data_IF_998834380329
#
_entry.id   IF_998834380329
#
_cell.length_a   1.000
_cell.length_b   1.000
_cell.length_c   1.000
_cell.angle_alpha   90.00
_cell.angle_beta   90.00
_cell.angle_gamma   90.00
#
_symmetry.space_group_name_H-M   'P 1'
#
loop_
_entity.id
_entity.type
_entity.pdbx_description
1 polymer ?
#
# COMPACT_ATOMS: atom_id res chain seq x y z
N UNK A 1 2.51 19.00 3.70
CA UNK A 1 1.51 18.71 4.54
C UNK A 1 1.37 16.94 4.24
N UNK A 2 0.82 16.70 5.04
CA UNK A 2 0.73 15.44 5.26
C UNK A 2 -0.54 14.73 4.41
N UNK A 3 -0.23 13.63 3.72
CA UNK A 3 -1.81 13.09 2.69
C UNK A 3 -2.50 12.30 3.85
N UNK A 4 -2.42 12.10 5.59
CA UNK A 4 -3.14 11.46 5.98
C UNK A 4 -4.75 12.08 6.23
N UNK A 5 -5.31 11.28 6.36
CA UNK A 5 -6.83 11.97 6.20
C UNK A 5 -7.21 13.08 5.04
N UNK A 6 -6.09 12.74 3.81
CA UNK A 6 -6.88 13.47 2.42
C UNK A 6 -7.45 11.95 1.53
N UNK A 7 -8.41 13.05 0.49
CA UNK A 7 -8.52 11.48 -0.72
C UNK A 7 -7.69 11.68 -1.49
N UNK A 8 -7.67 10.53 -2.21
CA UNK A 8 -6.30 10.36 -3.01
C UNK A 8 -6.70 11.11 -4.10
N UNK A 9 -5.87 11.77 -4.64
CA UNK A 9 -5.96 12.54 -5.84
C UNK A 9 -6.15 11.80 -6.82
N UNK A 10 -7.10 12.24 -8.26
CA UNK A 10 -7.69 11.82 -9.72
C UNK A 10 -6.13 11.11 -10.26
N UNK A 11 -6.34 9.89 -10.62
CA UNK A 11 -5.47 9.46 -11.51
C UNK A 11 -5.49 8.68 -12.73
N UNK A 12 -4.77 8.13 -13.58
CA UNK A 12 -5.35 7.16 -14.64
C UNK A 12 -3.68 6.72 -14.78
N UNK A 13 -3.76 5.34 -15.06
CA UNK A 13 -2.14 4.12 -15.32
C UNK A 13 -2.91 3.05 -15.48
N UNK A 14 -2.12 2.18 -16.07
CA UNK A 14 -1.69 0.55 -16.44
C UNK A 14 -1.09 -0.15 -15.71
N UNK A 15 -1.90 -1.10 -14.97
CA UNK A 15 -1.43 -2.13 -14.35
C UNK A 15 -1.04 -3.65 -15.33
N UNK A 16 -0.42 -3.92 -14.67
CA UNK A 16 -0.33 -6.00 -15.47
C UNK A 16 -0.35 -6.56 -14.16
N UNK A 17 -1.69 -7.36 -14.42
CA UNK A 17 -2.05 -8.34 -13.61
C UNK A 17 -2.65 -10.01 -14.36
N UNK A 18 -1.97 -11.09 -13.80
CA UNK A 18 -2.75 -12.06 -14.33
C UNK A 18 -2.22 -12.49 -15.49
N UNK A 19 -1.44 -11.74 -16.39
CA UNK A 19 -1.15 -11.70 -17.80
C UNK A 19 -2.16 -10.65 -18.91
N UNK A 20 -3.02 -10.04 -18.09
CA UNK A 20 -3.37 -8.84 -18.57
C UNK A 20 -2.93 -7.59 -18.21
N UNK A 21 -3.33 -6.57 -19.50
CA UNK A 21 -3.24 -5.05 -19.02
C UNK A 21 -4.40 -4.25 -18.43
N UNK A 22 -4.67 -4.24 -17.09
CA UNK A 22 -6.02 -3.66 -16.59
C UNK A 22 -5.82 -2.00 -16.47
N UNK A 23 -6.82 -1.19 -16.49
CA UNK A 23 -6.78 0.21 -16.17
C UNK A 23 -6.93 0.99 -14.53
N UNK A 24 -6.03 1.36 -14.13
CA UNK A 24 -6.27 1.54 -12.40
C UNK A 24 -6.44 2.83 -12.39
N UNK A 25 -6.98 3.68 -11.74
CA UNK A 25 -7.70 5.01 -11.37
C UNK A 25 -8.09 5.18 -9.87
N UNK A 26 -8.19 5.85 -9.82
CA UNK A 26 -8.60 6.52 -7.94
C UNK A 26 -10.31 5.68 -7.74
N UNK A 27 -11.01 5.49 -8.97
CA UNK A 27 -12.08 4.96 -8.28
C UNK A 27 -12.11 3.23 -8.24
N UNK A 28 -11.43 3.03 -9.10
CA UNK A 28 -10.32 1.68 -8.55
C UNK A 28 -10.12 1.56 -7.40
N UNK A 29 -9.84 2.29 -6.50
CA UNK A 29 -9.66 1.70 -4.66
C UNK A 29 -10.53 2.44 -3.90
N UNK A 30 -12.15 2.35 -5.17
CA UNK A 30 -13.35 2.85 -4.06
C UNK A 30 -14.18 1.81 -3.58
N UNK A 31 -14.98 1.64 -2.62
CA UNK A 31 -15.58 0.36 -1.86
C UNK A 31 -15.31 -0.98 -1.31
N UNK A 32 -13.37 -0.72 -1.67
CA UNK A 32 -12.60 -1.59 -0.81
C UNK A 32 -11.10 -0.73 -0.34
N UNK A 33 -10.68 -1.31 1.25
CA UNK A 33 -9.44 -1.21 1.32
C UNK A 33 -8.35 -1.51 0.56
N UNK A 34 -7.72 -0.44 0.03
CA UNK A 34 -6.72 -0.41 -0.52
C UNK A 34 -4.95 -0.19 -0.08
N UNK A 35 -4.69 -1.10 -0.76
CA UNK A 35 -2.87 -0.89 -0.18
C UNK A 35 -1.59 -0.67 -0.95
N UNK A 36 -1.15 0.56 -0.87
CA UNK A 36 -0.72 0.72 -2.30
C UNK A 36 0.70 0.96 -2.10
N UNK A 37 1.93 0.06 -2.72
CA UNK A 37 3.14 -0.30 -1.92
C UNK A 37 3.90 0.72 -3.12
N UNK A 38 4.65 1.44 -3.15
CA UNK A 38 5.25 2.14 -3.88
C UNK A 38 6.88 1.22 -3.77
N UNK A 39 7.44 1.52 -4.94
CA UNK A 39 9.48 1.11 -4.97
C UNK A 39 9.87 1.50 -6.18
N UNK A 40 11.42 1.71 -5.96
CA UNK A 40 11.85 2.36 -6.49
C UNK A 40 11.74 2.07 -8.28
N UNK A 41 12.25 0.57 -8.58
CA UNK A 41 12.29 0.10 -10.10
C UNK A 41 11.91 -1.19 -9.63
N UNK A 42 11.56 -1.78 -11.24
CA UNK A 42 11.55 -3.38 -11.76
C UNK A 42 13.34 -3.32 -11.57
N UNK A 43 13.17 -4.72 -11.21
CA UNK A 43 15.03 -5.54 -11.90
C UNK A 43 15.59 -5.40 -10.71
N UNK A 44 15.76 -4.31 -9.77
CA UNK A 44 16.59 -3.77 -8.78
C UNK A 44 16.81 -5.07 -7.92
N UNK A 45 17.61 -4.95 -6.78
CA UNK A 45 17.99 -6.20 -5.68
C UNK A 45 16.85 -5.72 -4.67
N UNK A 46 16.14 -5.00 -4.18
CA UNK A 46 15.64 -5.00 -2.72
C UNK A 46 14.17 -4.84 -3.24
N UNK A 47 13.48 -4.70 -4.28
CA UNK A 47 12.21 -4.70 -4.58
C UNK A 47 11.52 -5.93 -5.03
N UNK A 48 12.26 -7.14 -5.52
CA UNK A 48 11.35 -8.27 -5.73
C UNK A 48 11.65 -9.02 -4.30
N UNK A 49 12.03 -8.66 -3.19
CA UNK A 49 12.02 -9.15 -1.85
C UNK A 49 10.80 -8.09 -1.28
N UNK A 50 10.66 -7.39 -1.67
CA UNK A 50 9.57 -6.69 -0.97
C UNK A 50 7.99 -7.27 -1.71
N UNK A 51 8.03 -7.66 -2.94
CA UNK A 51 6.80 -7.87 -3.88
C UNK A 51 6.45 -9.44 -3.36
N UNK A 52 7.83 -9.93 -2.83
CA UNK A 52 7.74 -11.63 -2.71
C UNK A 52 7.16 -11.78 -1.25
N UNK A 53 7.41 -10.87 -0.63
CA UNK A 53 6.86 -10.59 0.67
C UNK A 53 5.07 -10.29 0.67
N UNK A 54 4.71 -9.66 -0.17
CA UNK A 54 3.84 -8.91 -1.00
C UNK A 54 2.64 -10.04 -0.92
N UNK A 55 3.53 -10.84 -1.73
CA UNK A 55 2.65 -12.23 -2.60
C UNK A 55 2.85 -13.24 -1.43
N UNK A 56 3.63 -13.44 -0.35
CA UNK A 56 3.19 -14.06 0.71
C UNK A 56 2.30 -14.35 1.51
N UNK A 57 2.13 -13.20 1.86
CA UNK A 57 1.02 -12.28 2.36
C UNK A 57 -0.14 -11.86 1.72
N UNK A 58 0.04 -12.02 0.55
CA UNK A 58 -1.36 -11.65 -0.51
C UNK A 58 -2.78 -11.81 0.24
N UNK A 59 -2.86 -13.58 0.66
CA UNK A 59 -4.15 -14.07 0.98
C UNK A 59 -5.06 -13.69 2.53
N UNK A 60 -3.91 -12.85 3.38
CA UNK A 60 -4.34 -12.29 4.17
C UNK A 60 -5.02 -11.52 3.89
N UNK A 61 -4.65 -10.29 2.96
CA UNK A 61 -4.82 -9.08 2.84
C UNK A 61 -6.36 -9.25 1.78
N UNK A 62 -6.16 -10.56 0.95
CA UNK A 62 -7.49 -10.71 0.27
C UNK A 62 -8.70 -10.84 1.39
N UNK A 63 -8.18 -11.77 2.36
CA UNK A 63 -9.28 -12.12 3.66
C UNK A 63 -9.82 -10.97 4.36
N UNK A 64 -8.78 -9.91 4.72
CA UNK A 64 -9.24 -8.77 5.53
C UNK A 64 -10.38 -7.93 3.85
N UNK A 65 -10.37 -8.41 3.01
CA UNK A 65 -11.11 -7.28 2.13
C UNK A 65 -10.30 -6.40 1.39
N UNK A 66 -9.07 -6.10 1.40
CA UNK A 66 -8.20 -5.55 0.79
C UNK A 66 -6.88 -5.79 -0.65
N UNK A 67 -7.61 -4.87 -1.44
CA UNK A 67 -6.08 -5.02 -2.53
C UNK A 67 -4.95 -4.42 -2.64
N UNK A 68 -4.26 -5.62 -3.03
CA UNK A 68 -3.00 -4.65 -3.22
C UNK A 68 -2.01 -4.37 -3.97
N UNK A 69 -1.55 -3.35 -4.56
CA UNK A 69 -0.86 -2.56 -5.47
C UNK A 69 0.31 -2.39 -5.46
N UNK A 70 1.03 -3.28 -6.23
CA UNK A 70 2.59 -2.40 -6.47
C UNK A 70 2.78 -1.08 -7.51
N UNK A 71 3.36 0.17 -6.97
CA UNK A 71 3.69 1.07 -8.26
C UNK A 71 5.32 1.03 -8.42
N UNK A 72 5.92 1.67 -9.69
CA UNK A 72 7.23 1.94 -9.70
C UNK A 72 6.77 2.86 -11.21
N UNK A 73 7.89 3.81 -11.05
CA UNK A 73 7.66 4.67 -12.08
C UNK A 73 8.29 3.90 -13.63
N UNK A 74 7.59 2.29 -13.51
CA UNK A 74 8.29 1.87 -14.94
C UNK A 74 6.87 1.59 -15.51
N UNK A 75 7.17 1.17 -16.31
CA UNK A 75 5.89 0.64 -17.68
C UNK A 75 5.28 -0.37 -17.07
N UNK A 76 3.68 -0.63 -17.65
CA UNK A 76 3.19 -2.03 -17.20
C UNK A 76 3.89 -3.17 -18.29
N UNK A 77 4.81 -2.95 -19.54
CA UNK A 77 4.95 -3.97 -19.98
C UNK A 77 6.66 -4.35 -19.14
N UNK A 78 7.49 -3.56 -18.87
CA UNK A 78 8.49 -4.01 -17.84
C UNK A 78 7.85 -4.79 -16.60
N UNK A 79 6.61 -4.59 -16.41
CA UNK A 79 6.00 -5.62 -14.93
C UNK A 79 5.81 -6.60 -15.50
N UNK A 80 5.20 -6.34 -17.19
CA UNK A 80 4.77 -7.80 -17.38
C UNK A 80 6.11 -8.97 -17.72
N UNK A 81 7.06 -8.68 -18.14
CA UNK A 81 8.65 -9.08 -18.51
C UNK A 81 9.21 -9.18 -16.79
N UNK A 82 9.22 -8.31 -16.04
CA UNK A 82 9.84 -8.29 -14.61
C UNK A 82 8.80 -9.96 -13.74
N UNK A 83 7.36 -9.96 -14.00
CA UNK A 83 6.76 -11.09 -13.58
C UNK A 83 7.37 -12.54 -13.93
N UNK A 84 7.66 -12.37 -15.04
CA UNK A 84 7.87 -13.77 -16.26
C UNK A 84 9.34 -14.06 -15.43
N UNK A 85 10.76 -13.25 -15.23
CA UNK A 85 11.77 -13.41 -15.63
C UNK A 85 12.08 -13.41 -14.05
N UNK A 86 11.61 -12.75 -12.93
CA UNK A 86 11.71 -13.09 -11.66
C UNK A 86 11.15 -14.02 -10.99
N UNK A 87 11.35 -15.45 -10.21
CA UNK A 87 10.83 -16.26 -9.39
C UNK A 87 10.22 -15.25 -8.32
N UNK A 88 10.65 -14.77 -7.96
CA UNK A 88 10.06 -13.43 -6.49
C UNK A 88 8.97 -12.72 -6.96
N UNK A 89 8.76 -12.23 -7.83
CA UNK A 89 7.62 -11.28 -8.75
C UNK A 89 6.37 -11.96 -9.32
N UNK A 90 6.88 -13.30 -10.00
CA UNK A 90 6.08 -14.12 -10.46
C UNK A 90 5.14 -14.70 -9.67
N UNK A 91 5.55 -14.72 -8.00
CA UNK A 91 4.05 -15.32 -7.16
C UNK A 91 3.09 -14.26 -6.80
N UNK A 92 3.18 -13.04 -8.01
CA UNK A 92 2.84 -11.64 -7.82
C UNK A 92 1.53 -11.87 -8.16
N UNK A 93 -0.09 -11.71 -7.88
CA UNK A 93 -1.32 -12.17 -8.15
C UNK A 93 -2.42 -10.83 -8.19
N UNK A 94 -1.51 -9.79 -7.64
CA UNK A 94 -1.91 -8.15 -7.15
C UNK A 94 -1.46 -7.21 -8.76
N UNK A 95 -1.94 -6.08 -8.97
CA UNK A 95 -1.29 -5.51 -10.08
C UNK A 95 -0.08 -4.73 -9.88
N UNK A 96 0.75 -4.63 -10.86
CA UNK A 96 1.75 -4.44 -10.69
C UNK A 96 1.91 -3.26 -11.71
N UNK A 97 1.34 -1.82 -11.47
CA UNK A 97 0.87 -0.69 -11.57
C UNK A 97 2.14 0.07 -12.44
N UNK A 98 2.09 0.79 -13.47
CA UNK A 98 3.09 1.60 -13.91
C UNK A 98 2.75 2.93 -14.27
N UNK A 99 3.67 4.21 -13.51
CA UNK A 99 3.61 5.28 -13.61
C UNK A 99 4.65 5.85 -14.31
N UNK A 100 4.94 6.08 -15.57
CA UNK A 100 5.75 6.29 -16.75
C UNK A 100 5.66 7.91 -16.56
N UNK A 101 4.39 8.38 -16.20
CA UNK A 101 4.50 10.52 -15.83
C UNK A 101 4.54 10.73 -14.83
N UNK A 102 4.70 9.86 -14.04
CA UNK A 102 4.89 10.08 -12.56
C UNK A 102 3.91 10.68 -11.58
N UNK A 103 2.70 10.85 -12.54
CA UNK A 103 1.40 11.65 -11.89
C UNK A 103 1.27 11.03 -10.13
N UNK A 104 1.42 9.38 -10.31
CA UNK A 104 0.86 8.90 -8.95
C UNK A 104 1.53 9.19 -8.02
N UNK A 105 3.30 8.92 -8.30
CA UNK A 105 4.50 9.21 -7.23
C UNK A 105 4.65 10.59 -7.09
N UNK A 106 4.17 11.89 -7.70
CA UNK A 106 4.26 12.88 -7.14
C UNK A 106 2.55 13.35 -6.42
N UNK A 107 1.34 12.64 -6.91
CA UNK A 107 0.21 12.98 -6.60
C UNK A 107 0.26 12.14 -4.05
N UNK A 108 1.09 11.15 -4.22
CA UNK A 108 1.70 10.87 -2.85
C UNK A 108 2.86 10.70 -2.34
N UNK A 109 3.65 11.86 -3.34
CA UNK A 109 4.55 13.10 -2.32
C UNK A 109 5.61 11.71 -2.07
N UNK A 110 5.85 10.94 -2.90
CA UNK A 110 6.92 9.34 -2.69
C UNK A 110 8.07 9.84 -4.23
N UNK A 111 7.96 10.30 -4.93
CA UNK A 111 8.35 10.71 -6.21
C UNK A 111 9.82 11.53 -6.25
N UNK A 112 11.28 11.11 -6.39
CA UNK A 112 12.54 11.78 -6.32
C UNK A 112 12.49 12.44 -7.52
N UNK A 113 12.57 13.59 -7.45
CA UNK A 113 13.05 14.57 -9.23
C UNK A 113 13.81 14.23 -9.65
N UNK A 114 15.00 14.16 -8.94
CA UNK A 114 16.47 14.34 -9.15
C UNK A 114 16.77 12.28 -10.10
N UNK A 115 15.92 11.68 -9.75
CA UNK A 115 16.27 10.29 -9.88
C UNK A 115 15.36 9.82 -11.18
N UNK A 116 13.70 10.31 -11.15
CA UNK A 116 12.72 9.79 -11.84
C UNK A 116 12.17 8.73 -11.18
N UNK A 117 12.89 8.26 -9.95
CA UNK A 117 12.34 7.29 -9.17
C UNK A 117 11.33 7.64 -7.65
N UNK A 118 10.70 6.48 -7.37
CA UNK A 118 9.85 6.67 -6.24
C UNK A 118 10.82 6.36 -4.49
N UNK A 119 10.14 6.70 -3.87
CA UNK A 119 10.71 6.18 -2.03
C UNK A 119 10.27 5.33 -2.16
N UNK A 120 10.31 4.66 -1.36
CA UNK A 120 9.32 3.22 -0.26
C UNK A 120 8.63 4.05 0.29
N UNK A 121 7.54 3.97 -0.37
CA UNK A 121 6.11 4.39 0.41
C UNK A 121 5.61 3.23 0.36
N UNK A 122 4.61 3.59 1.71
CA UNK A 122 3.25 2.80 1.47
C UNK A 122 2.16 3.01 2.33
N UNK A 123 1.26 3.18 1.40
CA UNK A 123 -0.32 3.59 2.05
C UNK A 123 -1.53 2.73 2.07
N UNK A 124 -2.34 2.91 3.25
CA UNK A 124 -3.57 2.34 3.28
C UNK A 124 -4.69 3.33 3.39
N UNK A 125 -5.48 2.77 2.23
CA UNK A 125 -7.17 3.72 2.16
C UNK A 125 -7.59 3.02 2.44
N UNK A 126 -8.93 3.64 3.05
CA UNK A 126 -10.15 2.99 3.04
C UNK A 126 -11.19 3.31 2.39
N UNK A 127 -12.44 2.08 2.04
CA UNK A 127 -13.23 2.53 1.04
C UNK A 127 -13.83 4.13 0.60
N UNK A 128 -13.68 4.78 1.26
CA UNK A 128 -13.91 6.14 0.71
C UNK A 128 -13.09 6.59 0.01
N UNK A 129 -11.98 6.28 -0.14
CA UNK A 129 -10.33 6.54 -1.43
C UNK A 129 -9.51 7.65 -0.14
N UNK A 130 -10.18 7.25 1.52
CA UNK A 130 -9.02 8.68 2.11
C UNK A 130 -8.00 7.37 2.75
N UNK A 131 -6.47 7.93 2.91
CA UNK A 131 -5.75 7.37 3.43
C UNK A 131 -5.40 7.30 4.61
N UNK A 132 -5.47 6.36 5.74
CA UNK A 132 -5.56 6.00 7.02
C UNK A 132 -4.04 6.25 7.39
N UNK A 133 -3.35 5.46 7.24
CA UNK A 133 -1.76 5.05 7.39
C UNK A 133 -0.95 5.56 5.94
N UNK A 134 0.28 5.82 6.56
CA UNK A 134 1.49 5.81 5.28
C UNK A 134 2.97 5.80 6.40
N UNK A 135 3.56 4.83 5.61
CA UNK A 135 4.98 5.13 5.54
C UNK A 135 6.09 5.28 4.78
N UNK A 136 7.05 5.86 4.82
CA UNK A 136 7.67 6.49 4.04
C UNK A 136 9.57 6.12 3.97
N UNK A 137 9.95 5.36 3.53
CA UNK A 137 11.46 4.96 3.61
C UNK A 137 12.40 5.17 2.94
N UNK A 138 13.63 5.35 3.76
CA UNK A 138 14.65 5.56 2.85
C UNK A 138 14.98 4.67 1.42
N UNK A 139 15.03 4.29 0.52
CA UNK A 139 15.63 3.22 -0.66
C UNK A 139 16.24 2.41 0.31
N UNK A 140 17.65 2.54 0.69
CA UNK A 140 18.06 1.12 1.19
C UNK A 140 17.58 0.56 2.17
N UNK A 141 16.47 0.97 2.83
CA UNK A 141 15.40 0.09 4.21
C UNK A 141 14.44 -0.17 3.36
N UNK A 142 14.30 -2.04 3.30
CA UNK A 142 13.20 -2.51 3.25
C UNK A 142 11.77 -2.46 4.00
N UNK A 143 10.64 -2.65 3.65
CA UNK A 143 9.70 -2.89 4.39
C UNK A 143 9.72 -4.61 5.26
N UNK A 144 8.40 -4.58 5.98
CA UNK A 144 8.19 -5.56 6.40
C UNK A 144 6.65 -5.21 6.10
N UNK A 145 5.76 -6.48 5.09
CA UNK A 145 4.59 -6.26 4.77
C UNK A 145 3.64 -6.80 5.64
N UNK A 146 4.00 -7.44 6.50
CA UNK A 146 3.43 -7.83 7.99
C UNK A 146 2.95 -6.75 8.68
N UNK A 147 4.06 -5.99 8.59
CA UNK A 147 3.09 -4.39 9.86
C UNK A 147 2.41 -3.86 9.16
N UNK A 148 2.75 -3.95 7.46
CA UNK A 148 1.44 -3.21 6.60
C UNK A 148 0.20 -3.80 6.96
N UNK A 149 0.04 -5.06 6.69
CA UNK A 149 -1.56 -6.37 7.05
C UNK A 149 -1.71 -6.06 9.01
N UNK A 150 -0.81 -5.78 9.59
CA UNK A 150 -1.23 -5.05 10.82
C UNK A 150 -2.02 -3.74 10.62
N UNK A 151 -1.26 -3.00 10.17
CA UNK A 151 -1.82 -1.60 10.14
C UNK A 151 -3.33 -1.33 9.67
N UNK A 152 -3.22 -2.42 8.47
CA UNK A 152 -4.60 -2.38 7.71
C UNK A 152 -5.46 -3.00 8.93
N UNK A 153 -5.23 -4.17 9.51
CA UNK A 153 -6.63 -4.93 10.35
C UNK A 153 -7.01 -4.12 11.71
N UNK A 154 -6.12 -2.79 11.70
CA UNK A 154 -5.65 -1.56 12.86
C UNK A 154 -6.98 -0.17 12.55
N UNK A 155 -6.78 -0.64 11.00
CA UNK A 155 -7.22 0.65 10.65
C UNK A 155 -8.80 0.41 10.00
N UNK A 156 -8.73 -1.20 9.88
CA UNK A 156 -10.08 -1.67 9.57
C UNK A 156 -11.02 -1.68 11.04
N UNK A 157 -10.37 -2.08 12.20
CA UNK A 157 -11.35 -2.09 13.12
C UNK A 157 -11.43 -0.43 14.08
N UNK A 158 -11.30 0.50 14.15
CA UNK A 158 -11.54 1.47 14.28
C UNK A 158 -12.32 1.84 13.55
N UNK A 159 -12.21 1.72 12.15
CA UNK A 159 -13.18 1.74 10.90
C UNK A 159 -15.00 1.68 11.45
N UNK A 160 -14.65 0.00 12.13
CA UNK A 160 -16.14 -0.62 12.63
C UNK A 160 -15.95 0.15 14.05
N UNK A 161 -15.29 0.33 14.80
CA UNK A 161 -15.78 0.72 15.95
C UNK A 161 -15.02 2.06 16.34
N UNK A 162 -16.35 3.19 16.07
CA UNK A 162 -15.81 4.80 15.91
C UNK A 162 -15.50 5.19 17.48
N UNK A 163 -15.80 4.26 18.44
CA UNK A 163 -15.50 5.29 20.12
C UNK A 163 -14.08 4.01 20.40
N UNK A 164 -13.52 3.33 19.77
CA UNK A 164 -12.35 2.64 20.34
C UNK A 164 -11.25 3.25 19.49
N UNK A 165 -10.39 2.74 20.30
CA UNK A 165 -8.76 2.99 19.37
C UNK A 165 -8.01 1.84 19.78
N UNK A 166 -7.03 1.72 18.87
CA UNK A 166 -6.01 0.55 18.91
C UNK A 166 -4.74 1.01 19.69
N UNK A 167 -4.19 0.79 20.92
CA UNK A 167 -3.29 0.68 21.48
C UNK A 167 -1.88 0.83 21.06
N UNK A 168 -0.68 0.99 21.88
CA UNK A 168 0.87 0.54 20.75
C UNK A 168 0.99 -0.56 20.52
N UNK A 169 1.40 -1.47 19.54
CA UNK A 169 1.67 -2.80 19.03
C UNK A 169 0.23 -3.78 19.04
N UNK A 170 -0.80 -2.93 19.28
CA UNK A 170 -2.46 -3.78 19.01
C UNK A 170 -2.26 -4.74 17.59
N UNK A 171 -3.01 -5.54 18.37
CA UNK A 171 -2.84 -6.87 17.14
C UNK A 171 -4.87 -7.05 16.99
N UNK A 172 -5.37 -7.96 16.16
CA UNK A 172 -6.89 -8.57 16.34
C UNK A 172 -7.00 -9.30 16.89
N UNK A 173 -7.93 -9.12 18.07
CA UNK A 173 -8.44 -9.89 19.13
C UNK A 173 -7.59 -9.49 20.65
N UNK A 174 -6.43 -8.28 20.35
CA UNK A 174 -6.04 -8.06 21.75
C UNK A 174 -7.12 -6.10 22.08
N UNK A 175 -6.90 -6.34 23.32
CA UNK A 175 -7.45 -5.25 24.15
C UNK A 175 -7.12 -3.74 23.97
N UNK A 176 -8.38 -3.44 23.75
CA UNK A 176 -8.64 -1.96 22.92
C UNK A 176 -9.17 -0.35 24.13
N UNK A 177 -8.99 0.28 23.73
CA UNK A 177 -9.29 1.21 24.72
C UNK A 177 -10.98 2.20 23.95
N UNK A 178 -11.58 2.28 24.89
CA UNK A 178 -12.69 3.93 24.56
C UNK A 178 -12.13 4.68 25.09
N UNK A 179 -11.78 5.78 24.44
CA UNK A 179 -11.68 7.28 24.86
C UNK A 179 -12.68 7.61 25.66
N UNK A 180 -12.65 8.30 27.24
CA UNK A 180 -13.81 9.05 27.71
C UNK A 180 -12.73 9.71 28.58
N UNK A 181 -13.90 10.63 29.77
CA UNK A 181 -12.86 11.60 30.27
C UNK A 181 -12.38 10.91 31.69
N UNK A 182 -13.16 9.81 31.99
CA UNK A 182 -12.53 9.12 33.22
C UNK A 182 -11.21 8.16 32.79
N UNK A 183 -10.95 7.90 32.04
CA UNK A 183 -9.86 7.20 31.17
C UNK A 183 -8.43 8.17 31.03
N UNK A 184 -8.97 9.55 31.11
CA UNK A 184 -7.63 10.31 30.85
C UNK A 184 -6.93 10.67 32.05
N UNK A 185 -5.37 9.97 31.81
CA UNK A 185 -4.55 10.25 33.01
C UNK A 185 -4.60 9.17 33.87
N UNK A 186 -5.00 8.03 33.42
CA UNK A 186 -5.11 6.44 33.91
C UNK A 186 -4.07 5.51 33.02
N UNK A 187 -3.61 5.79 31.87
CA UNK A 187 -2.83 4.73 31.26
C UNK A 187 -1.40 5.00 31.69
#
# INVERSE_FOLDING_TARGET
MSLINTEVQPFKTTAFQAGEFIEVTENSLKGKWSVLIFMPAAFTFNCPTEVEDAADNYAEFQRAGAEVYIVTTDTHFSHKVWHETSPAVGKAQFPLVGDPTHQLTRAFGVHIDEEGLALRGTFIINPEGVIKTLEIHDNAIARDVSETLRKLKAAQFVAAHPNEVCPAKWKEGEKTLTPSLDLVGKI
#
